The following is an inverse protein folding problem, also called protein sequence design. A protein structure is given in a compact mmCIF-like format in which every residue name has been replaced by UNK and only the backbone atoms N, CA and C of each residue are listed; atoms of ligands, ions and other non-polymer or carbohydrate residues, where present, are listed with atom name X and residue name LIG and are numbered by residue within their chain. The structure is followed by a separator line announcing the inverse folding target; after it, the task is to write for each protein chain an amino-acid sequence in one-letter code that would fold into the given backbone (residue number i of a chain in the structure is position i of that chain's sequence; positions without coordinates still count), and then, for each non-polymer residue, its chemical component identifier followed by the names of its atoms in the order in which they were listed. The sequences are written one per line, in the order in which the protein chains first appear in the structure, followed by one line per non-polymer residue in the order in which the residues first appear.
data_IF_526505173103
#
_entry.id   IF_526505173103
#
_cell.length_a   1.000
_cell.length_b   1.000
_cell.length_c   1.000
_cell.angle_alpha   90.00
_cell.angle_beta   90.00
_cell.angle_gamma   90.00
#
_symmetry.space_group_name_H-M   'P 1'
#
loop_
_entity.id
_entity.type
_entity.pdbx_description
1 polymer ?
#
# COMPACT_ATOMS: atom_id res chain seq x y z
N UNK A 1 1.89 11.88 53.93
CA UNK A 1 2.87 11.00 53.07
C UNK A 1 2.69 10.44 51.74
N UNK A 2 2.28 11.12 50.95
CA UNK A 2 1.18 11.27 50.04
C UNK A 2 2.04 10.45 48.49
N UNK A 3 2.20 8.80 48.48
CA UNK A 3 2.41 7.88 47.42
C UNK A 3 1.23 8.24 45.99
N UNK A 4 1.68 9.03 45.36
CA UNK A 4 1.57 9.26 43.78
C UNK A 4 2.51 8.28 43.26
N UNK A 5 1.99 7.20 42.56
CA UNK A 5 1.63 5.87 41.91
C UNK A 5 1.66 6.53 40.21
N UNK A 6 2.39 7.20 40.12
CA UNK A 6 2.90 7.60 38.76
C UNK A 6 2.66 6.27 37.73
N UNK A 7 1.15 6.06 37.67
CA UNK A 7 1.46 4.82 36.49
C UNK A 7 2.04 5.08 35.49
N UNK A 8 3.26 4.81 35.42
CA UNK A 8 4.64 4.28 33.78
C UNK A 8 3.52 4.15 33.20
N UNK A 9 3.07 4.62 31.91
CA UNK A 9 2.33 4.32 30.55
C UNK A 9 3.34 3.26 30.04
N UNK A 10 2.61 2.11 29.97
CA UNK A 10 3.19 0.99 29.92
C UNK A 10 2.91 1.43 28.26
N UNK A 11 4.02 1.52 27.37
CA UNK A 11 4.50 1.75 26.88
C UNK A 11 5.03 0.14 26.01
N UNK A 12 3.42 -0.35 24.78
CA UNK A 12 3.06 -1.62 24.48
C UNK A 12 3.98 -2.35 23.76
N UNK A 13 5.31 -1.60 23.50
CA UNK A 13 6.52 -2.17 22.69
C UNK A 13 7.25 -2.93 23.09
N UNK A 14 7.38 -4.47 23.04
CA UNK A 14 8.07 -5.41 23.28
C UNK A 14 9.63 -4.79 23.61
N UNK A 15 10.64 -6.02 23.43
CA UNK A 15 12.08 -5.50 22.87
C UNK A 15 12.45 -5.53 21.39
N UNK A 16 11.44 -5.85 20.69
CA UNK A 16 11.28 -5.68 18.86
C UNK A 16 11.26 -4.27 19.03
N UNK A 17 9.70 -3.73 19.22
CA UNK A 17 9.65 -2.37 19.00
C UNK A 17 10.59 -1.40 19.47
N UNK A 18 11.01 -1.24 21.09
CA UNK A 18 12.47 -0.61 21.27
C UNK A 18 13.74 -0.83 20.69
N UNK A 19 14.08 -1.90 19.76
CA UNK A 19 15.50 -1.91 19.14
C UNK A 19 14.73 -1.24 17.59
N UNK A 20 13.84 -1.67 17.37
CA UNK A 20 13.16 -0.93 16.02
C UNK A 20 13.56 0.84 15.79
N UNK A 21 12.97 1.23 16.91
CA UNK A 21 12.74 2.78 16.67
C UNK A 21 14.37 3.00 17.30
N UNK A 22 15.48 2.29 17.92
CA UNK A 22 16.52 2.98 17.95
C UNK A 22 17.39 2.31 16.59
N UNK A 23 16.86 1.62 16.13
CA UNK A 23 17.43 1.77 14.94
C UNK A 23 16.65 2.63 13.70
N UNK A 24 15.70 3.06 13.49
CA UNK A 24 15.04 3.87 12.78
C UNK A 24 15.71 6.00 13.38
N UNK A 25 15.94 5.53 14.57
CA UNK A 25 16.45 7.26 14.80
C UNK A 25 17.60 7.12 14.43
N UNK A 26 18.18 6.10 14.69
CA UNK A 26 19.76 5.93 14.35
C UNK A 26 20.25 6.82 12.78
N UNK A 27 19.09 6.13 12.24
CA UNK A 27 19.42 6.08 10.57
C UNK A 27 18.65 7.72 10.55
N UNK A 28 18.01 8.57 11.15
CA UNK A 28 17.52 9.67 11.13
C UNK A 28 15.58 9.96 11.16
N UNK A 29 15.47 8.64 10.94
CA UNK A 29 13.58 8.38 11.06
C UNK A 29 13.48 8.45 12.47
N UNK A 30 13.10 10.27 12.85
CA UNK A 30 12.71 10.40 14.46
C UNK A 30 11.12 10.40 14.15
N UNK A 31 10.27 10.58 13.42
CA UNK A 31 8.55 10.68 13.12
C UNK A 31 8.56 11.85 12.27
N UNK A 32 6.96 12.20 12.30
CA UNK A 32 6.47 12.91 11.05
C UNK A 32 6.79 14.48 11.72
N UNK A 33 7.12 15.81 10.63
CA UNK A 33 7.05 16.88 10.57
C UNK A 33 5.91 17.60 10.87
N UNK A 34 5.35 17.82 12.23
CA UNK A 34 3.91 18.69 12.02
C UNK A 34 3.47 19.68 12.03
N UNK A 35 5.06 20.43 11.27
CA UNK A 35 4.93 21.95 10.21
C UNK A 35 4.05 21.25 8.77
N UNK A 36 4.10 19.87 8.33
CA UNK A 36 3.75 19.39 6.89
C UNK A 36 2.36 18.73 6.93
N UNK A 37 2.31 18.13 8.60
CA UNK A 37 1.00 17.11 8.39
C UNK A 37 -0.23 17.79 8.86
N UNK A 38 -1.12 17.37 8.88
CA UNK A 38 -2.46 18.09 9.04
C UNK A 38 -2.82 17.38 10.74
N UNK A 39 -3.64 18.52 11.46
CA UNK A 39 -4.28 18.10 12.89
C UNK A 39 -4.75 17.01 13.24
N UNK A 40 -4.49 16.71 14.27
CA UNK A 40 -5.42 15.40 14.44
C UNK A 40 -6.90 15.56 14.76
N UNK A 41 -7.73 15.72 14.16
CA UNK A 41 -9.06 15.83 14.57
C UNK A 41 -9.61 14.37 15.11
N UNK A 42 -11.18 14.76 16.03
CA UNK A 42 -11.80 13.51 15.75
C UNK A 42 -12.66 12.78 13.94
N UNK A 43 -12.29 13.39 13.33
CA UNK A 43 -12.69 12.69 11.87
C UNK A 43 -11.86 12.14 11.24
N UNK A 44 -10.28 12.86 11.77
CA UNK A 44 -8.81 12.11 11.14
C UNK A 44 -9.21 10.59 12.06
N UNK A 45 -9.32 10.13 13.37
CA UNK A 45 -10.00 9.50 14.33
C UNK A 45 -10.83 8.20 13.68
N UNK A 46 -11.62 9.00 13.09
CA UNK A 46 -12.44 7.69 12.39
C UNK A 46 -12.42 7.66 11.12
N UNK A 47 -11.63 8.13 10.40
CA UNK A 47 -11.58 7.86 8.95
C UNK A 47 -10.36 6.80 9.26
N UNK A 48 -9.15 6.78 10.11
CA UNK A 48 -8.22 5.94 10.25
C UNK A 48 -8.80 4.49 11.24
N UNK A 49 -9.66 4.67 11.85
CA UNK A 49 -10.48 3.32 11.94
C UNK A 49 -10.97 3.01 11.23
N UNK A 50 -12.07 3.37 9.83
CA UNK A 50 -12.20 3.14 9.59
C UNK A 50 -11.52 2.26 7.97
N UNK A 51 -10.20 2.89 7.56
CA UNK A 51 -9.48 2.59 6.86
C UNK A 51 -8.83 1.21 7.31
N UNK A 52 -8.70 1.02 8.52
CA UNK A 52 -8.54 0.12 9.62
C UNK A 52 -9.67 -1.73 9.15
N UNK A 53 -10.74 -0.82 9.22
CA UNK A 53 -12.22 -2.10 9.41
C UNK A 53 -11.51 -2.08 7.38
N UNK A 54 -11.62 -1.42 6.84
CA UNK A 54 -10.97 -2.07 5.04
C UNK A 54 -9.78 -2.50 5.04
N UNK A 55 -9.12 -2.46 5.47
CA UNK A 55 -7.37 -3.24 5.95
C UNK A 55 -8.26 -5.03 6.29
N UNK A 56 -9.31 -4.97 7.14
CA UNK A 56 -9.35 -5.86 7.66
C UNK A 56 -10.31 -7.03 7.19
N UNK A 57 -10.97 -6.17 5.74
CA UNK A 57 -12.12 -6.58 5.77
C UNK A 57 -11.35 -7.27 3.74
N UNK A 58 -10.37 -6.47 3.30
CA UNK A 58 -9.21 -7.19 2.30
C UNK A 58 -8.67 -8.21 2.98
N UNK A 59 -8.22 -8.43 4.19
CA UNK A 59 -7.59 -9.76 4.81
C UNK A 59 -8.60 -10.55 4.66
N UNK A 60 -9.95 -10.44 5.08
CA UNK A 60 -10.86 -11.56 5.23
C UNK A 60 -10.82 -12.20 3.41
N UNK A 61 -11.43 -11.19 2.86
CA UNK A 61 -11.07 -11.61 1.22
C UNK A 61 -10.05 -12.65 0.80
N UNK A 62 -9.12 -12.18 1.23
CA UNK A 62 -7.66 -12.57 0.64
C UNK A 62 -7.29 -13.77 1.58
N UNK A 63 -7.93 -14.16 2.61
CA UNK A 63 -8.37 -15.31 3.23
C UNK A 63 -9.19 -16.35 2.42
N UNK A 64 -10.17 -16.18 1.88
CA UNK A 64 -11.15 -16.75 1.23
C UNK A 64 -10.22 -16.88 -0.03
N UNK A 65 -9.32 -16.54 -0.59
CA UNK A 65 -9.02 -16.24 -1.98
C UNK A 65 -8.23 -17.27 -1.76
N UNK A 66 -7.45 -17.63 -0.64
CA UNK A 66 -6.31 -18.56 -0.52
C UNK A 66 -6.93 -19.69 -0.40
N UNK A 67 -7.86 -20.26 -0.28
CA UNK A 67 -8.55 -21.45 -0.23
C UNK A 67 -9.26 -22.02 -1.89
N UNK A 68 -8.96 -20.96 -2.72
CA UNK A 68 -9.26 -21.26 -3.76
C UNK A 68 -8.18 -22.31 -4.88
N UNK A 69 -8.60 -22.94 -5.50
CA UNK A 69 -7.93 -23.92 -6.51
C UNK A 69 -6.79 -23.29 -6.94
N UNK A 70 -6.83 -22.11 -7.47
CA UNK A 70 -5.69 -21.84 -8.30
C UNK A 70 -4.54 -20.97 -7.21
N UNK A 71 -5.06 -20.69 -6.12
CA UNK A 71 -3.79 -20.83 -4.60
C UNK A 71 -3.23 -21.80 -4.74
N UNK A 72 -3.96 -23.25 -4.42
CA UNK A 72 -3.52 -24.37 -4.09
C UNK A 72 -2.45 -24.58 -5.56
N UNK A 73 -3.14 -25.02 -6.62
CA UNK A 73 -2.11 -25.08 -7.85
C UNK A 73 -0.40 -24.31 -7.62
N UNK A 74 -0.48 -22.95 -7.32
CA UNK A 74 0.75 -22.14 -6.89
C UNK A 74 1.35 -22.64 -5.78
N UNK A 75 0.46 -23.10 -4.82
CA UNK A 75 1.55 -23.27 -3.93
C UNK A 75 1.89 -24.94 -4.25
N UNK A 76 1.37 -25.81 -4.50
CA UNK A 76 1.94 -26.85 -5.29
C UNK A 76 2.97 -26.49 -5.97
N UNK A 77 3.30 -25.51 -7.03
CA UNK A 77 3.93 -25.24 -7.34
C UNK A 77 5.40 -24.65 -6.90
N UNK A 78 4.93 -23.94 -6.12
CA UNK A 78 6.03 -23.00 -5.04
C UNK A 78 6.85 -24.03 -4.11
N UNK A 79 6.30 -24.88 -3.68
CA UNK A 79 6.84 -26.05 -2.91
C UNK A 79 7.48 -27.11 -3.41
N UNK A 80 7.53 -27.36 -4.97
CA UNK A 80 7.65 -28.41 -5.89
C UNK A 80 7.04 -29.65 -5.17
N UNK A 81 6.04 -29.79 -5.14
CA UNK A 81 5.18 -31.35 -4.74
C UNK A 81 4.25 -31.23 -5.91
N UNK A 82 3.33 -32.45 -5.75
CA UNK A 82 1.68 -32.43 -6.47
C UNK A 82 0.92 -31.82 -5.57
N UNK A 83 -0.18 -31.55 -6.20
CA UNK A 83 -1.90 -30.80 -5.50
C UNK A 83 -2.30 -31.16 -4.25
N UNK A 84 -1.96 -33.05 -4.83
CA UNK A 84 -2.30 -33.97 -3.70
C UNK A 84 -1.82 -34.06 -2.63
N UNK A 85 -0.20 -33.21 -2.33
CA UNK A 85 0.25 -33.55 -1.45
C UNK A 85 0.20 -32.68 0.27
N UNK A 86 0.38 -33.49 1.40
CA UNK A 86 -0.35 -32.60 2.49
C UNK A 86 0.67 -31.41 3.02
N UNK A 87 1.10 -30.87 2.27
CA UNK A 87 1.81 -29.76 2.72
C UNK A 87 1.45 -28.93 1.98
N UNK A 88 0.93 -28.81 0.97
CA UNK A 88 0.13 -28.03 0.30
C UNK A 88 -1.26 -27.75 1.20
N UNK A 89 -2.39 -28.84 1.18
CA UNK A 89 -3.11 -28.12 2.11
C UNK A 89 -2.64 -27.91 3.80
N UNK A 90 -1.52 -27.71 3.89
CA UNK A 90 -1.13 -27.60 5.29
C UNK A 90 -0.95 -26.01 5.61
N UNK A 91 -0.10 -25.83 4.26
CA UNK A 91 0.49 -24.52 4.20
C UNK A 91 -0.44 -23.73 3.62
N UNK A 92 -1.56 -23.98 3.08
CA UNK A 92 -2.76 -23.31 2.57
C UNK A 92 -3.55 -22.62 3.86
N UNK A 93 -4.08 -24.14 4.77
CA UNK A 93 -4.89 -24.21 6.01
C UNK A 93 -3.75 -22.68 6.85
N UNK A 94 -2.74 -23.05 6.85
CA UNK A 94 -1.85 -22.14 8.25
C UNK A 94 -1.93 -20.55 7.81
N UNK A 95 -1.45 -20.41 6.14
CA UNK A 95 -1.87 -19.03 5.36
C UNK A 95 -3.34 -18.52 5.58
N UNK A 96 -4.03 -18.84 5.03
CA UNK A 96 -5.79 -18.78 5.60
C UNK A 96 -5.97 -18.23 7.15
N UNK A 97 -5.40 -19.67 8.30
CA UNK A 97 -5.30 -19.01 9.73
C UNK A 97 -4.95 -17.63 10.04
N UNK A 98 -4.01 -17.28 9.52
CA UNK A 98 -3.19 -16.29 9.93
C UNK A 98 -3.88 -15.01 8.91
N UNK A 99 -3.78 -15.08 8.08
CA UNK A 99 -5.07 -14.10 7.12
C UNK A 99 -6.22 -13.74 8.12
N UNK A 100 -6.65 -14.69 8.54
CA UNK A 100 -7.84 -14.67 9.28
C UNK A 100 -7.79 -13.94 10.51
N UNK A 101 -6.62 -14.56 11.31
CA UNK A 101 -6.84 -13.58 12.66
C UNK A 101 -6.04 -12.33 12.27
N UNK A 102 -5.20 -12.06 11.28
CA UNK A 102 -5.31 -10.66 10.93
C UNK A 102 -6.39 -9.76 10.59
N UNK A 103 -7.38 -10.75 9.91
CA UNK A 103 -8.37 -9.81 9.42
C UNK A 103 -9.67 -9.37 10.59
N UNK A 104 -9.75 -11.01 11.61
CA UNK A 104 -10.63 -10.00 12.62
C UNK A 104 -9.62 -9.59 13.76
N UNK A 105 -8.69 -9.27 14.07
CA UNK A 105 -7.96 -8.13 14.59
C UNK A 105 -8.25 -6.81 14.04
N UNK A 106 -8.44 -6.46 13.15
CA UNK A 106 -8.30 -5.29 12.24
C UNK A 106 -9.91 -5.03 12.13
N UNK A 107 -10.75 -6.12 12.16
CA UNK A 107 -12.20 -5.72 12.14
C UNK A 107 -12.56 -5.28 13.83
N UNK A 108 -11.80 -6.07 14.64
CA UNK A 108 -12.08 -5.95 16.10
C UNK A 108 -11.61 -4.70 16.97
N UNK A 109 -10.61 -4.44 16.35
CA UNK A 109 -9.86 -3.61 16.79
C UNK A 109 -8.72 -3.95 17.97
N UNK A 110 -8.79 -5.27 18.26
CA UNK A 110 -7.75 -5.63 19.43
C UNK A 110 -6.87 -6.25 18.97
N UNK A 111 -5.21 -6.14 19.50
CA UNK A 111 -4.63 -6.66 19.28
C UNK A 111 -3.41 -5.97 17.87
N UNK A 112 -3.82 -4.80 17.31
CA UNK A 112 -4.06 -4.61 15.84
C UNK A 112 -2.47 -4.62 15.35
N UNK A 113 -1.39 -3.63 16.61
CA UNK A 113 -0.25 -3.84 16.49
C UNK A 113 0.31 -5.06 16.54
N UNK A 114 0.28 -6.11 17.26
CA UNK A 114 0.49 -7.39 17.27
C UNK A 114 0.69 -8.05 15.61
N UNK A 115 -0.99 -8.09 15.30
CA UNK A 115 -1.34 -9.27 14.13
C UNK A 115 -0.56 -7.98 13.05
N UNK A 116 -0.25 -7.07 12.98
CA UNK A 116 0.03 -6.15 11.90
C UNK A 116 1.82 -6.49 11.60
N UNK A 117 1.83 -6.48 12.87
CA UNK A 117 3.30 -6.78 12.48
C UNK A 117 3.62 -8.60 12.10
N UNK A 118 2.58 -9.12 12.82
CA UNK A 118 2.34 -10.80 11.99
C UNK A 118 2.20 -10.81 10.39
N UNK A 119 1.21 -9.70 10.11
CA UNK A 119 1.02 -9.15 8.47
C UNK A 119 2.22 -8.82 7.96
N UNK A 120 2.99 -7.71 8.17
CA UNK A 120 4.16 -7.16 8.03
C UNK A 120 5.20 -8.61 7.50
N UNK A 121 5.33 -9.03 8.68
CA UNK A 121 6.76 -10.18 8.32
C UNK A 121 5.86 -11.59 7.21
N UNK A 122 4.98 -11.58 7.39
CA UNK A 122 4.30 -12.63 6.03
C UNK A 122 4.48 -12.24 4.93
N UNK A 123 3.49 -10.15 4.52
CA UNK A 123 4.51 -9.69 3.09
C UNK A 123 5.76 -9.79 3.33
N UNK A 124 6.63 -9.71 3.96
CA UNK A 124 7.94 -9.46 4.09
C UNK A 124 8.67 -10.85 3.51
N UNK A 125 7.83 -12.04 4.15
CA UNK A 125 8.10 -13.07 3.49
C UNK A 125 7.98 -14.02 2.27
N UNK A 126 6.66 -12.97 1.43
CA UNK A 126 6.11 -13.25 0.48
C UNK A 126 6.91 -12.62 -0.66
N UNK A 127 7.19 -11.39 -0.44
CA UNK A 127 7.83 -10.49 -1.34
C UNK A 127 9.24 -11.35 -1.60
N UNK A 128 9.95 -11.78 -0.19
CA UNK A 128 11.01 -12.01 -0.66
C UNK A 128 11.35 -13.45 -1.12
N UNK A 129 10.45 -14.40 -0.93
CA UNK A 129 10.33 -15.84 -1.12
C UNK A 129 9.83 -16.18 -2.16
N UNK A 130 8.88 -15.29 -2.31
CA UNK A 130 7.42 -15.84 -3.40
C UNK A 130 7.94 -14.79 -4.91
N UNK A 131 8.07 -13.61 -4.11
CA UNK A 131 7.57 -12.50 -5.54
C UNK A 131 9.40 -12.47 -5.66
N UNK A 132 10.62 -12.50 -4.96
CA UNK A 132 11.59 -12.85 -5.75
C UNK A 132 12.34 -11.27 -5.38
N UNK A 133 11.63 -10.71 -4.24
CA UNK A 133 11.99 -9.19 -4.39
C UNK A 133 11.83 -8.26 -5.58
N UNK A 134 10.99 -8.95 -6.39
CA UNK A 134 10.51 -7.97 -7.40
C UNK A 134 10.86 -8.23 -9.03
N UNK A 135 11.63 -9.35 -8.81
CA UNK A 135 12.89 -9.94 -10.30
C UNK A 135 11.07 -10.45 -11.46
N UNK A 136 10.46 -9.44 -11.94
CA UNK A 136 9.65 -9.81 -13.21
C UNK A 136 9.92 -9.98 -14.20
N UNK A 137 10.95 -9.34 -14.51
CA UNK A 137 12.06 -9.39 -15.81
C UNK A 137 11.25 -7.96 -16.53
N UNK A 138 11.44 -7.87 -17.85
CA UNK A 138 11.64 -6.69 -18.80
C UNK A 138 9.47 -6.44 -18.93
N UNK A 139 8.66 -6.77 -18.70
CA UNK A 139 7.76 -7.13 -18.55
C UNK A 139 7.19 -5.91 -17.12
N UNK A 140 8.28 -6.51 -16.18
CA UNK A 140 7.41 -5.63 -15.05
C UNK A 140 7.51 -3.69 -14.97
N UNK A 141 6.40 -3.57 -14.54
CA UNK A 141 5.88 -2.05 -13.68
C UNK A 141 6.15 -1.82 -12.44
N UNK A 142 5.87 -3.08 -11.29
CA UNK A 142 5.95 -2.58 -9.89
C UNK A 142 7.18 -3.78 -9.32
N UNK A 143 7.87 -3.40 -7.96
CA UNK A 143 8.43 -4.52 -7.62
C UNK A 143 7.78 -5.46 -6.63
N UNK A 144 6.47 -5.75 -6.74
CA UNK A 144 5.52 -6.78 -6.46
C UNK A 144 4.46 -6.01 -5.44
N UNK A 145 3.66 -6.96 -4.93
CA UNK A 145 2.57 -6.69 -4.40
C UNK A 145 2.96 -7.09 -2.66
N UNK A 146 3.83 -7.65 -1.89
CA UNK A 146 3.96 -8.40 -0.94
C UNK A 146 4.76 -7.13 -0.15
N UNK A 147 5.23 -6.25 -0.92
CA UNK A 147 5.80 -4.67 -0.30
C UNK A 147 4.68 -3.27 -0.13
N UNK A 148 4.06 -3.62 -0.68
CA UNK A 148 2.81 -2.38 -0.58
C UNK A 148 1.86 -3.16 0.48
N UNK A 149 1.70 -4.36 0.64
CA UNK A 149 0.80 -4.87 1.82
C UNK A 149 2.13 -4.83 2.83
N UNK A 150 3.16 -4.72 3.21
CA UNK A 150 4.22 -4.45 4.06
C UNK A 150 3.90 -2.93 5.14
N UNK A 151 4.72 -2.14 3.85
CA UNK A 151 4.04 -0.51 3.82
C UNK A 151 2.50 -0.29 4.31
N UNK A 152 1.69 -0.70 3.88
CA UNK A 152 0.34 -0.62 4.71
C UNK A 152 0.03 -0.92 6.29
N UNK A 153 0.52 -2.57 6.20
CA UNK A 153 0.78 -2.73 7.83
C UNK A 153 1.47 -2.10 8.94
N UNK A 154 2.70 -0.90 7.88
CA UNK A 154 3.69 0.11 9.07
C UNK A 154 2.27 1.19 8.86
N UNK A 155 1.81 1.58 8.12
CA UNK A 155 0.94 2.63 8.33
C UNK A 155 -0.45 2.45 9.35
N UNK A 156 -1.29 1.17 9.15
CA UNK A 156 -1.93 0.49 10.54
C UNK A 156 -1.12 0.55 11.76
N UNK A 157 -0.08 0.21 11.88
CA UNK A 157 0.89 0.31 13.20
C UNK A 157 1.03 1.37 13.53
N UNK A 158 1.21 2.00 12.73
CA UNK A 158 1.67 3.79 12.75
C UNK A 158 0.61 4.46 13.47
N UNK A 159 -0.80 4.11 12.43
CA UNK A 159 -2.11 4.71 13.31
C UNK A 159 -2.54 4.21 14.45
N UNK A 160 -2.31 2.89 15.20
CA UNK A 160 -2.56 2.67 15.79
C UNK A 160 -2.29 3.09 17.61
N UNK A 161 -1.07 3.31 16.97
CA UNK A 161 -0.15 3.89 17.74
C UNK A 161 -0.87 5.46 18.56
N UNK A 162 -1.00 6.62 17.99
CA UNK A 162 -1.77 7.51 17.87
C UNK A 162 -2.74 7.45 19.19
N UNK A 163 -3.54 5.97 19.29
CA UNK A 163 -4.05 5.86 20.35
C UNK A 163 -3.73 6.28 21.81
N UNK A 164 -2.52 5.57 21.77
CA UNK A 164 -1.32 5.95 22.81
C UNK A 164 -0.80 7.15 22.95
N UNK A 165 -0.24 7.62 21.92
CA UNK A 165 0.61 8.79 21.34
C UNK A 165 0.29 9.51 20.51
N UNK A 166 -0.75 10.62 20.84
CA UNK A 166 -1.41 11.46 19.36
C UNK A 166 0.13 12.31 18.82
N UNK A 167 1.10 12.24 19.41
CA UNK A 167 1.92 13.39 19.22
C UNK A 167 2.72 12.53 17.55
N UNK A 168 2.49 12.63 16.34
CA UNK A 168 3.10 12.82 14.88
C UNK A 168 4.53 12.67 15.20
N UNK A 169 4.96 13.43 15.77
CA UNK A 169 6.71 13.99 15.98
C UNK A 169 7.18 12.58 16.54
N UNK A 170 6.58 11.93 17.35
CA UNK A 170 7.24 10.41 18.01
C UNK A 170 6.47 9.34 17.15
N UNK A 171 6.21 9.31 16.18
CA UNK A 171 5.69 8.60 15.65
C UNK A 171 6.42 7.94 14.41
N UNK A 172 7.85 6.97 14.32
CA UNK A 172 8.87 6.89 14.05
C UNK A 172 8.04 5.97 12.53
N UNK A 173 7.45 5.01 12.94
CA UNK A 173 6.75 3.72 12.53
C UNK A 173 5.79 4.22 10.85
N UNK A 174 5.44 5.39 11.72
CA UNK A 174 4.55 6.56 10.20
C UNK A 174 5.89 6.78 9.18
N UNK A 175 6.74 7.94 9.94
CA UNK A 175 7.43 8.02 9.29
C UNK A 175 8.39 7.05 8.18
N UNK A 176 8.62 6.25 9.10
CA UNK A 176 9.50 4.91 8.20
C UNK A 176 8.63 4.42 7.06
N UNK A 177 7.17 3.90 7.32
CA UNK A 177 5.83 3.94 6.37
C UNK A 177 5.74 4.76 5.15
N UNK A 178 5.82 5.86 5.56
CA UNK A 178 5.87 7.09 4.40
C UNK A 178 7.07 6.82 2.88
N UNK A 179 8.26 6.90 3.98
CA UNK A 179 9.46 7.29 3.35
C UNK A 179 10.08 5.90 2.72
N UNK A 180 9.16 4.63 3.10
CA UNK A 180 9.16 3.37 2.69
C UNK A 180 8.13 3.27 1.27
N UNK A 181 7.22 3.88 1.26
CA UNK A 181 6.18 4.11 0.47
C UNK A 181 6.33 5.09 -0.72
N UNK A 182 7.73 6.18 -0.18
CA UNK A 182 8.18 6.94 -1.70
C UNK A 182 9.35 6.18 -1.91
N UNK A 183 10.31 5.38 -1.33
CA UNK A 183 11.36 3.89 -2.16
C UNK A 183 10.61 3.24 -2.96
N UNK A 184 8.98 2.82 -2.72
CA UNK A 184 8.13 1.73 -4.03
C UNK A 184 8.01 2.99 -5.16
N UNK A 185 7.27 3.68 -4.88
CA UNK A 185 7.24 4.96 -5.90
C UNK A 185 8.25 5.22 -6.71
N UNK A 186 9.69 5.45 -6.08
CA UNK A 186 10.91 6.09 -6.95
C UNK A 186 10.96 4.66 -7.62
N UNK A 187 11.18 3.46 -6.81
CA UNK A 187 11.40 2.10 -7.93
C UNK A 187 10.38 2.01 -9.37
N UNK A 188 9.42 2.46 -9.00
CA UNK A 188 7.99 2.19 -9.90
C UNK A 188 8.30 3.42 -10.69
N UNK A 189 9.30 4.66 -10.39
CA UNK A 189 9.26 5.65 -11.38
C UNK A 189 10.26 5.36 -12.52
N UNK A 190 11.22 4.49 -11.59
CA UNK A 190 12.52 4.04 -12.31
C UNK A 190 12.64 3.09 -13.82
N UNK A 191 11.62 2.39 -13.39
CA UNK A 191 10.85 1.30 -14.55
C UNK A 191 10.32 1.99 -15.40
N UNK A 192 9.28 2.84 -14.96
CA UNK A 192 8.56 4.49 -16.64
C UNK A 192 9.24 5.02 -16.78
N UNK A 193 10.87 4.94 -16.55
CA UNK A 193 11.64 5.90 -17.15
C UNK A 193 12.59 5.22 -17.94
N UNK A 194 12.25 4.14 -17.99
CA UNK A 194 12.99 3.20 -19.21
C UNK A 194 12.90 3.05 -20.25
N UNK A 195 13.51 3.24 -21.46
CA UNK A 195 12.92 3.46 -22.92
C UNK A 195 12.21 2.62 -23.36
N UNK A 196 12.41 1.54 -22.93
CA UNK A 196 11.10 0.34 -23.43
C UNK A 196 9.71 0.42 -22.76
N UNK A 197 9.60 0.77 -21.80
CA UNK A 197 8.28 1.14 -21.43
C UNK A 197 8.05 2.59 -22.01
N UNK A 198 8.97 3.69 -22.13
CA UNK A 198 8.52 4.99 -22.82
C UNK A 198 8.19 4.82 -24.10
N UNK A 199 8.62 3.99 -25.11
CA UNK A 199 8.50 3.43 -26.23
C UNK A 199 7.42 2.60 -27.01
N UNK A 200 6.73 1.98 -25.25
CA UNK A 200 5.98 0.74 -25.65
C UNK A 200 4.91 0.92 -24.81
N UNK A 201 4.55 1.93 -23.93
CA UNK A 201 3.51 2.18 -22.59
C UNK A 201 2.45 1.57 -22.96
N UNK A 202 2.13 1.95 -24.66
CA UNK A 202 0.32 1.21 -24.85
C UNK A 202 0.80 0.29 -25.22
N UNK A 203 1.62 -0.43 -25.42
CA UNK A 203 1.55 -2.37 -25.68
C UNK A 203 1.21 -3.29 -24.27
N UNK A 204 1.43 -2.34 -23.08
CA UNK A 204 0.99 -2.91 -22.06
C UNK A 204 -0.79 -2.70 -21.85
N UNK A 205 -1.13 -1.39 -22.12
CA UNK A 205 -2.75 -1.33 -21.91
C UNK A 205 -3.38 -2.56 -23.04
N UNK A 206 -2.87 -2.16 -23.82
CA UNK A 206 -3.46 -3.02 -25.17
C UNK A 206 -3.62 -4.78 -24.89
N UNK A 207 -2.10 -4.93 -24.47
CA UNK A 207 -2.24 -6.15 -23.92
C UNK A 207 -3.16 -6.58 -22.87
N UNK A 208 -3.23 -5.98 -21.30
CA UNK A 208 -4.37 -6.10 -20.44
C UNK A 208 -5.76 -6.41 -21.29
N UNK A 209 -6.26 -5.08 -22.08
CA UNK A 209 -7.01 -5.35 -22.61
C UNK A 209 -7.53 -6.64 -23.47
N UNK A 210 -6.53 -7.15 -24.15
CA UNK A 210 -6.80 -8.53 -24.91
C UNK A 210 -6.86 -9.56 -23.87
N UNK A 211 -5.90 -9.67 -22.57
CA UNK A 211 -6.82 -10.89 -21.88
C UNK A 211 -7.86 -10.75 -21.07
N UNK A 212 -8.58 -9.44 -20.86
CA UNK A 212 -9.95 -9.52 -20.52
C UNK A 212 -11.16 -9.30 -21.65
N UNK A 213 -10.74 -9.84 -22.58
CA UNK A 213 -11.30 -9.31 -23.72
C UNK A 213 -12.98 -9.81 -23.96
N UNK A 214 -13.98 -9.61 -24.39
CA UNK A 214 -15.65 -10.03 -24.30
C UNK A 214 -16.18 -9.26 -23.06
N UNK A 215 -15.26 -9.02 -21.92
CA UNK A 215 -15.57 -8.38 -20.43
C UNK A 215 -16.16 -7.10 -20.82
N UNK A 216 -16.54 -6.56 -19.52
CA UNK A 216 -17.31 -4.60 -19.75
C UNK A 216 -15.41 -4.00 -19.35
N UNK A 217 -14.44 -4.68 -19.34
CA UNK A 217 -13.02 -4.04 -18.74
C UNK A 217 -12.68 -3.76 -19.97
N UNK A 218 -13.16 -4.91 -21.10
CA UNK A 218 -12.02 -4.54 -22.65
C UNK A 218 -12.39 -3.22 -22.81
N UNK A 219 -13.91 -2.81 -22.72
CA UNK A 219 -14.50 -1.48 -22.88
C UNK A 219 -14.02 -0.60 -22.46
N UNK A 220 -13.99 -0.53 -21.06
CA UNK A 220 -13.15 0.54 -19.96
C UNK A 220 -11.71 0.73 -20.55
N UNK A 221 -10.95 -0.43 -21.19
CA UNK A 221 -9.45 -0.15 -21.51
C UNK A 221 -9.41 0.27 -22.15
N UNK A 222 -10.39 0.24 -23.43
CA UNK A 222 -10.46 0.87 -24.44
C UNK A 222 -10.53 2.39 -24.28
N UNK A 223 -11.22 2.58 -23.47
CA UNK A 223 -11.58 4.25 -23.25
C UNK A 223 -9.81 4.95 -22.95
N UNK A 224 -9.16 4.36 -22.11
CA UNK A 224 -8.14 4.60 -21.80
C UNK A 224 -7.11 4.93 -23.15
N UNK A 225 -7.15 3.59 -23.74
CA UNK A 225 -6.20 2.83 -25.04
C UNK A 225 -6.96 4.49 -25.90
N UNK A 226 -8.00 4.81 -26.18
CA UNK A 226 -7.99 6.04 -27.29
C UNK A 226 -7.83 7.37 -26.65
N UNK A 227 -8.14 7.63 -25.17
CA UNK A 227 -7.30 8.81 -24.19
C UNK A 227 -6.07 8.51 -24.73
N UNK A 228 -5.46 7.65 -24.18
CA UNK A 228 -3.53 7.90 -24.55
C UNK A 228 -3.42 8.36 -25.83
N UNK A 229 -3.80 7.55 -27.20
CA UNK A 229 -3.64 7.77 -28.89
C UNK A 229 -4.27 9.49 -28.97
N UNK A 230 -5.11 9.97 -28.29
CA UNK A 230 -5.74 11.26 -28.48
C UNK A 230 -4.39 12.45 -27.84
N UNK A 231 -3.75 11.95 -26.97
CA UNK A 231 -3.39 13.05 -25.90
C UNK A 231 -1.64 12.56 -26.96
N UNK A 232 -1.09 11.53 -27.11
CA UNK A 232 0.02 11.47 -27.37
C UNK A 232 0.68 9.85 -26.37
N UNK A 233 1.05 8.73 -27.15
CA UNK A 233 1.17 7.70 -26.10
C UNK A 233 2.29 7.80 -25.56
N UNK A 234 3.76 8.80 -25.89
CA UNK A 234 4.83 8.93 -25.65
C UNK A 234 4.66 9.46 -24.10
N UNK A 235 4.10 11.07 -24.64
CA UNK A 235 3.62 12.69 -23.54
C UNK A 235 2.95 11.92 -22.67
N UNK A 236 2.05 10.61 -22.66
CA UNK A 236 1.56 10.07 -21.18
C UNK A 236 2.27 9.00 -20.71
N UNK A 237 2.96 8.69 -21.40
CA UNK A 237 4.32 7.61 -20.52
C UNK A 237 5.27 8.52 -19.80
N UNK A 238 5.68 9.64 -20.32
CA UNK A 238 6.28 10.45 -19.82
C UNK A 238 6.41 11.32 -18.67
N UNK A 239 4.45 12.06 -18.96
CA UNK A 239 3.30 12.36 -17.44
C UNK A 239 3.71 11.26 -16.79
N UNK A 240 3.45 10.22 -16.69
CA UNK A 240 3.11 9.24 -16.04
C UNK A 240 4.33 9.21 -14.88
N UNK A 241 5.16 8.64 -15.41
CA UNK A 241 7.13 8.50 -15.25
C UNK A 241 7.78 9.98 -14.01
N UNK A 242 7.54 10.93 -14.91
CA UNK A 242 7.13 12.00 -13.87
C UNK A 242 6.76 12.05 -12.62
N UNK A 243 5.38 12.19 -12.91
CA UNK A 243 4.47 11.79 -11.59
C UNK A 243 5.00 11.24 -10.76
N UNK A 244 4.91 9.84 -10.96
CA UNK A 244 5.07 8.48 -10.32
C UNK A 244 6.78 9.21 -9.39
N UNK A 245 7.89 9.92 -10.45
CA UNK A 245 8.68 10.64 -9.45
C UNK A 245 8.85 11.83 -8.93
N UNK A 246 7.80 12.53 -8.95
CA UNK A 246 7.12 13.64 -7.81
C UNK A 246 6.27 13.27 -6.51
N UNK A 247 5.79 12.10 -7.12
CA UNK A 247 4.97 11.11 -5.78
C UNK A 247 5.88 10.79 -4.63
N UNK A 248 6.93 10.09 -5.57
CA UNK A 248 8.11 9.56 -4.64
C UNK A 248 8.93 10.50 -3.84
N UNK A 249 9.45 11.74 -4.35
CA UNK A 249 9.81 13.10 -3.89
C UNK A 249 8.93 14.04 -2.66
N UNK A 250 7.58 13.57 -2.85
CA UNK A 250 6.75 14.09 -2.00
C UNK A 250 6.88 12.79 -0.77
N UNK A 251 7.19 11.57 -1.15
CA UNK A 251 6.61 10.97 0.28
C UNK A 251 8.17 11.04 0.80
N UNK A 252 9.49 11.05 0.40
CA UNK A 252 10.82 11.43 1.06
C UNK A 252 10.79 12.13 2.06
N UNK A 253 10.10 13.80 1.30
CA UNK A 253 9.97 15.02 2.22
C UNK A 253 9.04 15.06 3.40
N UNK A 254 7.93 14.36 3.27
CA UNK A 254 6.71 15.10 3.60
C UNK A 254 6.39 15.84 3.10
N UNK A 255 6.57 16.77 2.09
CA UNK A 255 6.10 17.70 1.34
C UNK A 255 5.20 17.30 0.30
N UNK A 256 4.54 18.89 0.52
CA UNK A 256 3.77 18.11 -1.27
C UNK A 256 2.58 17.63 -0.87
N UNK A 257 2.43 16.63 0.05
CA UNK A 257 1.65 15.42 0.39
C UNK A 257 -0.03 16.12 -0.21
N UNK A 258 -0.71 16.93 0.52
CA UNK A 258 -1.98 17.37 0.36
C UNK A 258 -2.48 18.19 -1.55
N UNK A 259 -1.37 17.62 -2.53
CA UNK A 259 -1.17 17.81 -3.48
C UNK A 259 -1.21 16.44 -4.24
N UNK A 260 0.42 15.48 -3.92
CA UNK A 260 0.86 14.61 -4.58
C UNK A 260 0.04 13.56 -4.21
N UNK A 261 -0.70 13.67 -2.58
CA UNK A 261 -1.42 12.46 -2.12
C UNK A 261 -2.65 12.44 -3.08
N UNK A 262 -4.08 13.27 -3.40
CA UNK A 262 -4.83 12.87 -4.40
C UNK A 262 -4.27 12.24 -5.44
N UNK A 263 -3.09 13.20 -6.01
CA UNK A 263 -2.87 12.83 -7.44
C UNK A 263 -2.17 11.41 -7.22
N UNK A 264 -1.55 10.66 -6.35
CA UNK A 264 -1.06 9.17 -6.33
C UNK A 264 -2.17 8.61 -6.36
N UNK A 265 -3.06 8.47 -5.15
CA UNK A 265 -4.89 7.98 -4.96
C UNK A 265 -5.16 7.92 -6.48
N UNK A 266 -5.00 9.35 -7.14
CA UNK A 266 -6.01 8.76 -8.48
C UNK A 266 -5.40 7.96 -9.89
N UNK A 267 -4.07 8.09 -9.55
CA UNK A 267 -3.03 7.45 -10.59
C UNK A 267 -3.17 6.22 -10.14
N UNK A 268 -2.76 5.94 -9.11
CA UNK A 268 -2.97 4.36 -8.69
C UNK A 268 -3.81 3.84 -8.91
N UNK A 269 -5.56 4.44 -8.74
CA UNK A 269 -6.38 3.84 -9.30
C UNK A 269 -6.42 3.51 -11.07
N UNK A 270 -6.05 4.56 -11.17
CA UNK A 270 -6.08 4.27 -13.18
C UNK A 270 -4.90 2.73 -13.80
N UNK A 271 -4.14 3.08 -12.84
CA UNK A 271 -2.76 1.82 -12.98
C UNK A 271 -3.15 0.49 -13.20
N UNK A 272 -3.94 0.65 -11.53
CA UNK A 272 -4.39 -0.58 -11.32
C UNK A 272 -5.80 -1.40 -11.80
N UNK A 273 -6.66 -0.16 -12.13
CA UNK A 273 -8.10 -0.71 -13.05
C UNK A 273 -8.10 -0.89 -14.26
N UNK A 274 -6.73 -0.65 -14.96
CA UNK A 274 -6.54 -0.53 -16.82
C UNK A 274 -5.17 -1.96 -16.77
N UNK A 275 -4.27 -1.36 -16.49
CA UNK A 275 -3.10 -2.32 -17.12
C UNK A 275 -2.99 -3.61 -15.91
N UNK A 276 -3.19 -3.19 -14.62
CA UNK A 276 -3.08 -4.36 -13.43
C UNK A 276 -4.41 -5.14 -13.47
N UNK A 277 -5.64 -4.41 -14.41
CA UNK A 277 -7.00 -5.44 -14.52
C UNK A 277 -7.23 -5.37 -13.24
N UNK A 278 -7.63 -4.40 -12.51
CA UNK A 278 -7.77 -4.72 -10.84
C UNK A 278 -7.12 -5.61 -10.35
N UNK A 279 -5.73 -5.63 -10.70
CA UNK A 279 -5.00 -7.29 -9.45
C UNK A 279 -5.18 -8.29 -10.31
N UNK A 280 -6.10 -8.18 -11.53
CA UNK A 280 -6.01 -9.94 -12.74
C UNK A 280 -6.80 -10.70 -12.05
N UNK A 281 -7.31 -11.37 -13.53
CA UNK A 281 -6.61 -12.64 -13.61
C UNK A 281 -5.52 -13.19 -14.37
N UNK A 282 -4.62 -12.80 -14.21
CA UNK A 282 -3.12 -12.88 -14.63
C UNK A 282 -3.03 -13.86 -15.74
N UNK A 283 -2.22 -13.71 -17.03
CA UNK A 283 -2.44 -15.19 -17.70
C UNK A 283 -1.49 -16.04 -16.74
N UNK A 284 -1.79 -17.27 -17.26
CA UNK A 284 -0.80 -18.56 -16.63
C UNK A 284 0.93 -18.39 -17.07
N UNK A 285 1.44 -18.58 -15.67
CA UNK A 285 2.69 -18.19 -15.90
C UNK A 285 3.90 -17.53 -14.96
N UNK A 286 2.87 -15.90 -15.20
CA UNK A 286 3.46 -14.42 -13.83
C UNK A 286 2.21 -14.26 -13.40
N UNK A 287 0.72 -14.81 -13.22
CA UNK A 287 0.22 -14.90 -12.31
C UNK A 287 0.30 -16.29 -11.36
N UNK A 288 1.17 -17.07 -11.92
CA UNK A 288 1.45 -18.24 -10.67
C UNK A 288 1.79 -18.17 -9.93
N UNK A 289 2.37 -17.14 -8.87
CA UNK A 289 3.09 -16.83 -8.18
C UNK A 289 2.41 -16.15 -7.16
N UNK A 290 1.36 -15.58 -7.06
CA UNK A 290 0.43 -14.51 -6.11
C UNK A 290 -0.59 -14.99 -5.43
N UNK A 291 -0.12 -15.16 -4.12
CA UNK A 291 -1.12 -15.50 -3.30
C UNK A 291 -2.34 -14.90 -2.94
N UNK A 292 -2.68 -13.50 -3.35
CA UNK A 292 -3.20 -12.54 -3.07
C UNK A 292 -4.17 -11.94 -4.43
N UNK A 293 -5.19 -12.93 -4.51
CA UNK A 293 -5.75 -12.29 -5.88
C UNK A 293 -7.16 -11.82 -5.71
N UNK A 294 -7.17 -10.49 -6.31
CA UNK A 294 -8.15 -9.54 -6.65
C UNK A 294 -8.96 -8.76 -6.23
N UNK A 295 -9.06 -8.25 -4.70
CA UNK A 295 -9.09 -7.41 -4.23
C UNK A 295 -8.26 -6.46 -2.74
N UNK A 296 -6.85 -7.42 -3.04
CA UNK A 296 -5.87 -6.47 -2.39
C UNK A 296 -5.30 -5.75 -3.06
N UNK A 297 -4.96 -5.83 -4.33
CA UNK A 297 -3.67 -5.00 -5.28
C UNK A 297 -4.32 -3.71 -5.40
N UNK A 298 -4.78 -3.27 -6.23
CA UNK A 298 -5.29 -1.52 -6.30
C UNK A 298 -5.89 -1.38 -5.14
N UNK A 299 -6.40 -2.12 -4.59
CA UNK A 299 -7.18 -1.16 -2.93
C UNK A 299 -5.88 -1.03 -1.34
N UNK A 300 -4.77 -1.79 -1.98
CA UNK A 300 -3.70 -1.61 -0.84
C UNK A 300 -2.95 -0.01 -1.14
N UNK A 301 -3.04 0.45 -2.47
CA UNK A 301 -2.17 1.24 -3.26
C UNK A 301 -3.31 2.71 -2.75
N UNK A 302 -4.12 2.17 -2.66
CA UNK A 302 -5.60 3.04 -2.81
C UNK A 302 -5.60 3.57 -0.99
N UNK A 303 -5.80 2.66 -0.15
CA UNK A 303 -5.97 2.64 1.17
C UNK A 303 -4.25 3.06 1.68
N UNK A 304 -3.06 2.64 1.09
CA UNK A 304 -2.17 3.14 1.63
C UNK A 304 -1.99 4.57 1.70
N UNK A 305 -2.51 5.32 -0.10
CA UNK A 305 -2.98 6.79 -0.43
C UNK A 305 -3.43 7.28 0.69
N UNK A 306 -5.31 7.13 1.41
CA UNK A 306 -6.14 7.34 1.91
C UNK A 306 -5.33 7.40 3.28
N UNK A 307 -4.45 6.51 4.09
CA UNK A 307 -3.84 6.68 5.01
C UNK A 307 -2.92 8.33 4.94
N UNK A 308 -1.92 8.31 3.83
CA UNK A 308 -1.41 9.54 3.59
C UNK A 308 -2.32 10.63 3.79
N UNK A 309 -3.84 10.64 2.79
CA UNK A 309 -4.73 11.65 3.03
C UNK A 309 -5.19 11.68 4.58
N UNK A 310 -5.29 11.16 5.08
CA UNK A 310 -5.78 11.50 6.75
C UNK A 310 -4.72 11.81 7.32
N UNK A 311 -3.43 12.04 7.28
CA UNK A 311 -2.57 12.51 7.71
C UNK A 311 -1.54 13.64 7.01
N UNK A 312 -2.10 14.15 6.09
CA UNK A 312 -1.71 14.72 5.06
C UNK A 312 -3.26 15.41 4.15
N UNK A 313 -4.38 15.55 4.48
CA UNK A 313 -5.21 16.65 3.86
C UNK A 313 -5.30 17.61 3.12
N UNK A 314 -5.57 17.31 2.00
CA UNK A 314 -5.99 18.24 0.86
C UNK A 314 -6.91 19.60 0.81
N UNK A 315 -7.57 19.34 2.18
CA UNK A 315 -8.60 20.14 2.54
C UNK A 315 -7.95 21.25 3.35
N UNK A 316 -7.06 20.97 3.85
CA UNK A 316 -6.23 21.70 4.85
C UNK A 316 -5.83 23.18 3.67
N UNK A 317 -5.41 23.07 2.11
CA UNK A 317 -4.97 23.98 1.67
C UNK A 317 -6.21 25.08 1.03
N UNK A 318 -7.40 24.83 1.08
CA UNK A 318 -8.45 24.87 1.03
C UNK A 318 -9.06 26.59 2.20
N UNK A 319 -8.95 25.75 3.57
CA UNK A 319 -9.09 25.81 4.71
C UNK A 319 -7.74 27.24 4.97
N UNK A 320 -7.01 27.24 4.87
CA UNK A 320 -5.43 28.12 4.50
C UNK A 320 -6.11 29.52 3.66
N UNK A 321 -6.51 28.93 2.55
CA UNK A 321 -6.28 30.26 1.62
C UNK A 321 -7.89 31.02 2.16
N UNK A 322 -8.75 30.54 2.43
CA UNK A 322 -10.24 31.10 2.82
C UNK A 322 -9.81 31.84 4.43
N UNK A 323 -8.31 31.58 5.31
CA UNK A 323 -8.20 32.51 6.63
C UNK A 323 -7.71 33.72 5.92
N UNK A 324 -6.76 33.38 4.97
CA UNK A 324 -5.93 34.52 4.53
C UNK A 324 -6.31 35.81 3.83
N UNK A 325 -7.82 35.00 2.59
CA UNK A 325 -8.74 36.23 2.70
C UNK A 325 -9.58 36.81 3.69
N UNK A 326 -9.91 36.30 4.47
CA UNK A 326 -10.04 36.99 5.77
C UNK A 326 -9.88 37.54 6.56
N UNK A 327 -8.41 37.65 6.71
CA UNK A 327 -7.97 38.47 7.43
C UNK A 327 -7.32 39.80 6.33
N UNK A 328 -7.11 39.75 5.58
CA UNK A 328 -7.20 41.09 4.32
C UNK A 328 -8.48 41.65 4.61
N UNK A 329 -9.61 41.16 4.46
CA UNK A 329 -10.75 41.51 4.73
C UNK A 329 -11.03 42.53 6.10
N UNK A 330 -9.90 42.61 6.95
CA UNK A 330 -10.00 43.43 8.35
C UNK A 330 -9.34 44.89 8.33
#
# INVERSE_FOLDING_TARGET
MDRSNSLEPHTADGRFGRWLRGTLQAVGIEGENTSFTSELTPSTTQALTLLRLLVGLVMLYDAWGSLSWSHKTEMASFLGVGMESAWVALVVAGVSFLKIAIAASMLSGRGVTKLGWAGFFYGLFVWIAIEHGGDFGQDATDPGVGLAYIILFLFVIGAERLRSDPDLSHNEILAFARVLFGLLWAYDATLKLQPYFLDHYLDYLTAAQKDVAGTWQASYDQIWIVLSQAVGPQLVAWLVALTEAAIAISLFSGRWLRVFGPVGLGLSFVIWSTAEEWGGPYSMGIASMMPMRLFGMAVIYLLTFFYVWAFYNPLDLLNRSRAAVLSEAK
#
